data_IF_834089242653
#
_entry.id   IF_834089242653
#
_cell.length_a   1.000
_cell.length_b   1.000
_cell.length_c   1.000
_cell.angle_alpha   90.00
_cell.angle_beta   90.00
_cell.angle_gamma   90.00
#
_symmetry.space_group_name_H-M   'P 1'
#
loop_
_entity.id
_entity.type
_entity.pdbx_description
1 polymer ?
#
# COMPACT_ATOMS: atom_id res chain seq x y z
N UNK A 1 -21.04 15.73 14.67
CA UNK A 1 -21.00 14.46 13.77
C UNK A 1 -19.29 14.29 13.93
N UNK A 2 -18.66 13.09 13.81
CA UNK A 2 -17.38 13.00 14.15
C UNK A 2 -16.58 12.73 13.12
N UNK A 3 -15.28 13.03 13.29
CA UNK A 3 -14.23 12.78 11.99
C UNK A 3 -14.75 11.14 11.26
N UNK A 4 -15.32 10.36 11.85
CA UNK A 4 -14.80 8.98 11.27
C UNK A 4 -16.24 9.51 10.40
N UNK A 5 -17.18 10.10 10.65
CA UNK A 5 -18.79 9.99 9.85
C UNK A 5 -18.32 10.72 8.44
N UNK A 6 -17.26 12.06 8.94
CA UNK A 6 -17.43 13.33 7.84
C UNK A 6 -15.97 12.44 6.57
N UNK A 7 -15.48 11.21 7.21
CA UNK A 7 -14.55 10.82 6.39
C UNK A 7 -15.64 9.88 5.98
N UNK A 8 -16.62 9.17 6.37
CA UNK A 8 -17.25 8.45 5.77
C UNK A 8 -18.21 9.13 4.70
N UNK A 9 -18.57 10.00 4.89
CA UNK A 9 -19.47 10.91 3.91
C UNK A 9 -19.00 11.37 2.71
N UNK A 10 -18.19 11.48 3.34
CA UNK A 10 -16.71 12.27 1.86
C UNK A 10 -16.39 11.04 0.83
N UNK A 11 -16.12 9.90 1.22
CA UNK A 11 -16.34 8.92 0.29
C UNK A 11 -17.63 8.53 -0.59
N UNK A 12 -17.06 8.13 -1.53
CA UNK A 12 -17.98 7.33 -2.42
C UNK A 12 -18.91 5.99 -1.81
N UNK A 13 -20.25 5.31 -1.99
CA UNK A 13 -20.49 4.56 -1.91
C UNK A 13 -19.63 3.31 -2.09
N UNK A 14 -19.44 3.72 -3.48
CA UNK A 14 -18.55 2.05 -4.47
C UNK A 14 -17.62 2.03 -3.59
N UNK A 15 -17.23 2.63 -2.56
CA UNK A 15 -15.66 2.72 -1.96
C UNK A 15 -15.93 1.27 -0.64
N UNK A 16 -17.09 1.22 -0.81
CA UNK A 16 -17.23 0.29 0.45
C UNK A 16 -16.36 -0.50 1.57
N UNK A 17 -16.51 1.16 2.11
CA UNK A 17 -15.75 1.46 3.56
C UNK A 17 -15.86 0.65 4.42
N UNK A 18 -14.82 -0.41 4.95
CA UNK A 18 -15.28 -1.52 6.13
C UNK A 18 -14.86 -0.84 7.33
N UNK A 19 -13.94 -0.07 7.50
CA UNK A 19 -13.46 0.53 8.60
C UNK A 19 -12.66 1.90 8.76
N UNK A 20 -12.63 2.28 9.86
CA UNK A 20 -12.04 3.29 9.80
C UNK A 20 -11.09 3.69 11.44
N UNK A 21 -9.77 3.58 11.19
CA UNK A 21 -9.22 3.67 12.19
C UNK A 21 -8.06 5.14 12.26
N UNK A 22 -8.34 5.41 13.35
CA UNK A 22 -7.36 6.57 13.73
C UNK A 22 -5.59 6.46 14.25
N UNK A 23 -4.83 6.46 13.27
CA UNK A 23 -3.70 6.42 13.85
C UNK A 23 -2.26 7.88 14.10
N UNK A 24 -2.63 7.77 15.30
CA UNK A 24 -2.06 9.32 15.33
C UNK A 24 -2.45 10.69 14.28
N UNK A 25 -1.54 10.86 13.69
CA UNK A 25 -2.03 11.70 12.61
C UNK A 25 -2.15 11.55 11.30
N UNK A 26 -2.77 10.33 11.40
CA UNK A 26 -2.93 9.68 9.73
C UNK A 26 -4.49 8.70 10.38
N UNK A 27 -5.59 8.93 8.91
CA UNK A 27 -6.54 8.28 9.42
C UNK A 27 -6.37 7.21 8.15
N UNK A 28 -6.53 5.71 8.53
CA UNK A 28 -6.62 4.96 7.82
C UNK A 28 -7.98 4.04 7.28
N UNK A 29 -8.51 4.18 6.28
CA UNK A 29 -9.67 3.59 5.39
C UNK A 29 -9.43 2.69 5.05
N UNK A 30 -10.28 1.52 5.16
CA UNK A 30 -10.63 0.28 5.13
C UNK A 30 -11.43 -0.19 3.86
N UNK A 31 -11.04 -0.61 2.70
CA UNK A 31 -11.96 -0.85 1.29
C UNK A 31 -12.02 -2.63 1.30
N UNK A 32 -13.43 -2.62 0.98
CA UNK A 32 -13.44 -3.90 -0.01
C UNK A 32 -13.43 -3.60 -1.49
N UNK A 33 -13.43 -2.55 -1.86
CA UNK A 33 -13.07 -2.50 -3.15
C UNK A 33 -12.45 -2.25 -4.16
N UNK A 34 -12.21 -3.18 -4.85
CA UNK A 34 -10.27 -3.17 -4.96
C UNK A 34 -10.51 -2.11 -6.53
N UNK A 35 -11.33 -1.88 -7.18
CA UNK A 35 -10.94 -0.77 -7.59
C UNK A 35 -11.14 0.27 -7.12
N UNK A 36 -11.59 0.95 -5.84
CA UNK A 36 -11.63 2.53 -5.23
C UNK A 36 -9.81 2.36 -4.76
N UNK A 37 -9.57 0.96 -4.09
CA UNK A 37 -8.36 0.64 -3.57
C UNK A 37 -7.04 0.74 -4.51
N UNK A 38 -6.83 1.21 -5.99
CA UNK A 38 -6.26 1.07 -6.70
C UNK A 38 -6.54 2.35 -7.80
N UNK A 39 -7.71 3.13 -7.64
CA UNK A 39 -7.73 4.40 -7.80
C UNK A 39 -8.26 5.48 -7.03
N UNK A 40 -7.89 6.04 -6.51
CA UNK A 40 -8.27 6.67 -4.98
C UNK A 40 -7.77 8.68 -4.97
N UNK A 41 -7.25 8.46 -5.69
CA UNK A 41 -6.27 9.80 -5.57
C UNK A 41 -6.98 10.78 -5.45
N UNK A 42 -8.05 11.54 -6.78
CA UNK A 42 -8.40 12.13 -6.62
C UNK A 42 -9.69 12.74 -5.13
N UNK A 43 -9.95 11.77 -5.04
CA UNK A 43 -11.30 11.61 -3.98
C UNK A 43 -10.96 11.77 -2.32
N UNK A 44 -9.22 10.80 -2.09
CA UNK A 44 -9.11 11.22 -1.27
C UNK A 44 -8.13 12.57 -1.03
N UNK A 45 -7.81 12.83 -1.88
CA UNK A 45 -6.96 14.61 -1.99
C UNK A 45 -7.76 15.08 -1.53
N UNK A 46 -9.03 15.58 -2.19
CA UNK A 46 -10.09 16.88 -1.56
C UNK A 46 -10.76 16.36 -0.29
N UNK A 47 -11.01 15.41 0.11
CA UNK A 47 -11.10 14.62 1.22
C UNK A 47 -10.12 15.16 2.96
N UNK A 48 -8.91 15.36 2.44
CA UNK A 48 -7.52 15.43 3.05
C UNK A 48 -7.68 17.03 3.15
N UNK A 49 -8.40 17.83 2.44
CA UNK A 49 -8.50 19.26 2.02
C UNK A 49 -9.53 19.86 3.19
N UNK A 50 -10.38 18.83 2.67
CA UNK A 50 -11.33 19.23 3.48
C UNK A 50 -11.11 18.98 5.45
N UNK A 51 -10.67 17.96 5.52
CA UNK A 51 -10.68 17.39 6.71
C UNK A 51 -9.11 17.87 7.75
N UNK A 52 -8.49 18.18 6.77
CA UNK A 52 -6.64 18.70 6.93
C UNK A 52 -6.41 17.40 8.19
N UNK A 53 -6.34 16.27 7.34
CA UNK A 53 -5.90 15.00 8.24
C UNK A 53 -5.14 14.09 7.33
N UNK A 54 -4.02 13.52 7.45
CA UNK A 54 -3.49 13.04 6.38
C UNK A 54 -4.76 11.50 6.18
N UNK A 55 -5.08 10.94 5.04
CA UNK A 55 -5.77 9.68 4.71
C UNK A 55 -5.39 8.17 4.15
N UNK A 56 -5.02 7.69 4.76
CA UNK A 56 -4.20 6.36 3.77
C UNK A 56 -5.33 5.09 3.92
N UNK A 57 -5.21 4.83 2.28
CA UNK A 57 -5.93 3.64 2.07
C UNK A 57 -5.88 2.69 2.20
N UNK A 58 -6.45 1.64 2.73
CA UNK A 58 -5.77 0.25 2.84
C UNK A 58 -7.05 -0.57 2.73
N UNK A 59 -6.13 -1.96 2.34
CA UNK A 59 -7.73 -3.41 1.65
C UNK A 59 -7.88 -3.78 2.44
N UNK A 60 -9.19 -4.40 2.68
CA UNK A 60 -9.94 -5.16 3.77
C UNK A 60 -8.98 -6.66 3.17
N UNK A 61 -8.86 -7.23 4.27
CA UNK A 61 -8.29 -8.99 4.15
C UNK A 61 -8.47 -9.48 3.26
N UNK A 62 -10.37 -9.38 3.36
CA UNK A 62 -11.12 -10.30 1.90
C UNK A 62 -10.59 -9.44 0.57
N UNK A 63 -9.78 -8.62 0.38
CA UNK A 63 -9.68 -8.72 -1.35
C UNK A 63 -7.96 -8.80 -1.33
N UNK A 64 -6.89 -9.31 -0.33
CA UNK A 64 -5.86 -8.99 -1.00
C UNK A 64 -5.46 -10.43 -1.13
N UNK A 65 -4.56 -10.61 -2.08
CA UNK A 65 -4.11 -11.72 -2.96
C UNK A 65 -3.15 -12.46 -1.56
N UNK A 66 -3.31 -13.88 -1.47
CA UNK A 66 -3.03 -15.00 -0.22
C UNK A 66 -1.33 -14.53 -0.69
N UNK A 67 -0.72 -14.36 0.38
CA UNK A 67 0.87 -13.73 0.38
C UNK A 67 1.75 -14.55 -0.12
N UNK A 68 1.60 -16.02 -0.32
CA UNK A 68 2.08 -16.60 -1.23
C UNK A 68 2.00 -16.62 -2.66
N UNK A 69 0.65 -16.10 -3.03
CA UNK A 69 0.94 -16.02 -4.69
C UNK A 69 1.29 -14.83 -4.59
N UNK A 70 0.86 -13.61 -3.89
CA UNK A 70 1.34 -12.40 -4.42
C UNK A 70 2.83 -12.18 -4.05
N UNK A 71 3.37 -13.05 -3.38
CA UNK A 71 5.18 -13.33 -3.26
C UNK A 71 5.19 -13.87 -4.68
N UNK A 72 5.04 -14.52 -5.15
CA UNK A 72 5.55 -15.07 -7.03
C UNK A 72 5.48 -14.02 -7.91
N UNK A 73 4.10 -13.28 -7.83
CA UNK A 73 3.62 -11.78 -8.58
C UNK A 73 4.71 -10.57 -8.58
N UNK A 74 5.04 -10.77 -7.26
CA UNK A 74 6.08 -9.50 -6.75
C UNK A 74 7.03 -10.10 -7.58
N UNK A 75 7.65 -11.16 -7.37
CA UNK A 75 9.29 -11.58 -7.83
C UNK A 75 9.12 -11.24 -9.52
N UNK A 76 8.11 -11.84 -10.00
CA UNK A 76 7.49 -11.99 -11.66
C UNK A 76 7.44 -10.52 -12.23
N UNK A 77 7.24 -9.58 -11.33
CA UNK A 77 6.97 -8.12 -11.79
C UNK A 77 8.12 -7.37 -11.57
N UNK A 78 9.43 -7.70 -11.08
CA UNK A 78 10.35 -7.24 -10.62
C UNK A 78 11.27 -7.53 -11.32
N UNK A 79 12.24 -6.71 -12.04
CA UNK A 79 13.36 -7.17 -12.47
C UNK A 79 14.54 -7.92 -11.58
N UNK A 80 15.12 -8.96 -12.10
CA UNK A 80 16.12 -9.51 -11.09
C UNK A 80 16.89 -8.71 -10.57
N UNK A 81 17.80 -7.76 -11.84
CA UNK A 81 18.97 -6.39 -11.02
C UNK A 81 18.22 -5.60 -9.95
N UNK A 82 16.91 -5.35 -9.54
CA UNK A 82 16.92 -4.68 -7.98
C UNK A 82 16.80 -5.70 -7.25
N UNK A 83 17.26 -6.55 -7.40
CA UNK A 83 17.98 -7.72 -6.18
C UNK A 83 16.83 -7.67 -4.72
N UNK A 84 15.91 -8.28 -4.68
CA UNK A 84 15.14 -8.32 -3.99
C UNK A 84 15.75 -9.28 -2.79
N UNK A 85 15.77 -8.51 -1.62
CA UNK A 85 16.20 -8.79 -0.35
C UNK A 85 15.36 -10.08 0.47
N UNK A 86 14.02 -9.01 0.57
CA UNK A 86 13.46 -9.79 1.74
C UNK A 86 11.64 -9.19 1.43
N UNK A 87 10.91 -9.94 1.39
CA UNK A 87 9.21 -9.49 1.27
C UNK A 87 8.23 -10.12 2.78
N UNK A 88 8.09 -8.69 3.53
CA UNK A 88 7.48 -8.81 4.37
C UNK A 88 5.74 -8.30 4.07
N UNK A 89 4.67 -9.36 4.88
CA UNK A 89 3.94 -9.36 5.04
C UNK A 89 3.15 -8.31 6.37
N UNK A 90 2.31 -7.42 6.08
CA UNK A 90 1.65 -6.59 6.92
C UNK A 90 0.29 -7.23 7.67
N UNK A 91 -0.65 -8.37 7.39
CA UNK A 91 -2.03 -7.97 7.31
C UNK A 91 -3.14 -7.20 7.85
N UNK A 92 -2.50 -6.98 9.69
CA UNK A 92 -3.54 -5.87 10.09
C UNK A 92 -3.62 -4.46 9.22
N UNK A 93 -2.34 -4.14 8.52
CA UNK A 93 -2.50 -2.97 7.59
C UNK A 93 -2.64 -3.28 6.26
N UNK A 94 -2.87 -4.36 5.79
CA UNK A 94 -3.07 -4.78 4.37
C UNK A 94 -1.45 -4.34 3.75
N UNK A 95 -0.50 -3.99 4.15
CA UNK A 95 0.91 -3.79 3.44
C UNK A 95 1.49 -4.69 3.19
N UNK A 96 2.50 -4.74 1.89
CA UNK A 96 3.66 -5.46 2.20
C UNK A 96 4.60 -4.58 1.92
N UNK A 97 6.14 -5.03 2.51
CA UNK A 97 7.38 -4.52 2.18
C UNK A 97 8.23 -5.01 1.55
N UNK A 98 8.69 -4.60 1.30
CA UNK A 98 9.71 -5.27 -0.04
C UNK A 98 10.93 -4.18 0.05
N UNK A 99 11.58 -5.22 0.32
CA UNK A 99 13.29 -4.58 0.71
C UNK A 99 14.27 -5.50 -0.63
N UNK A 100 14.66 -4.29 -1.33
CA UNK A 100 15.45 -4.31 -2.42
C UNK A 100 17.33 -3.64 -2.40
N UNK A 101 17.91 -4.33 -2.62
CA UNK A 101 18.79 -3.32 -2.98
C UNK A 101 18.85 -2.21 -4.07
N UNK A 102 18.15 -1.96 -5.10
CA UNK A 102 17.87 -1.41 -5.92
C UNK A 102 16.47 -0.83 -5.89
N UNK A 103 15.74 -0.10 -5.00
CA UNK A 103 14.61 0.28 -5.00
C UNK A 103 13.80 1.20 -6.09
N UNK A 104 14.36 1.87 -6.94
CA UNK A 104 14.00 2.44 -8.13
C UNK A 104 13.73 1.55 -8.73
N UNK A 105 14.37 0.18 -9.01
CA UNK A 105 13.96 -0.45 -10.09
C UNK A 105 12.71 -1.61 -9.70
N UNK A 106 12.84 -1.46 -8.44
CA UNK A 106 11.20 -2.44 -7.71
C UNK A 106 10.14 -1.33 -8.18
N UNK A 107 10.15 0.37 -7.57
CA UNK A 107 9.32 1.17 -8.46
C UNK A 107 8.73 1.28 -10.14
N UNK A 108 9.78 1.29 -10.29
CA UNK A 108 9.95 1.80 -11.84
C UNK A 108 9.73 2.89 -12.00
N UNK A 109 9.81 3.22 -13.55
CA UNK A 109 9.25 4.46 -13.85
C UNK A 109 8.21 5.34 -14.18
N UNK A 110 8.38 6.72 -13.38
CA UNK A 110 7.10 7.27 -12.83
C UNK A 110 5.76 6.32 -11.81
N UNK A 111 6.76 5.33 -11.16
CA UNK A 111 5.88 4.31 -10.46
C UNK A 111 5.26 3.79 -11.08
N UNK A 112 5.40 3.09 -12.12
CA UNK A 112 4.98 1.87 -13.27
C UNK A 112 4.73 0.45 -12.29
N UNK A 113 5.58 0.06 -12.27
CA UNK A 113 5.93 -1.77 -11.82
C UNK A 113 5.37 -1.60 -10.48
N UNK A 114 5.25 -0.61 -9.78
CA UNK A 114 5.11 -0.75 -8.36
C UNK A 114 2.85 -0.71 -8.28
N UNK A 115 2.55 0.42 -9.21
CA UNK A 115 1.20 0.72 -9.44
C UNK A 115 0.81 -0.93 -9.78
N UNK A 116 1.65 -1.65 -10.62
CA UNK A 116 0.74 -2.83 -11.44
C UNK A 116 0.60 -3.92 -10.81
N UNK A 117 2.15 -3.95 -10.00
CA UNK A 117 1.82 -4.41 -8.44
C UNK A 117 0.58 -4.89 -7.47
N UNK A 118 0.43 -3.80 -7.47
CA UNK A 118 -0.96 -3.21 -6.34
C UNK A 118 -1.87 -4.00 -7.42
N UNK A 119 -2.09 -3.46 -8.23
CA UNK A 119 -3.20 -3.71 -9.17
C UNK A 119 -3.20 -5.28 -9.10
N UNK A 120 -2.39 -6.36 -9.27
CA UNK A 120 -2.68 -7.56 -9.43
C UNK A 120 -2.69 -8.09 -7.66
N UNK A 121 -1.87 -7.92 -6.85
CA UNK A 121 -2.44 -8.67 -5.57
C UNK A 121 -2.91 -8.07 -4.25
N UNK A 122 -3.80 -6.20 -4.59
CA UNK A 122 -3.94 -5.84 -3.48
C UNK A 122 -3.81 -5.34 -2.01
N UNK A 123 -2.53 -5.61 -2.27
CA UNK A 123 -1.81 -5.15 -1.00
C UNK A 123 -0.90 -3.67 -1.31
N UNK A 124 -0.74 -3.41 -0.31
CA UNK A 124 -0.11 -1.29 -0.37
C UNK A 124 0.99 -2.13 -0.13
N UNK A 125 1.82 -1.49 -1.41
CA UNK A 125 3.83 -2.00 -1.25
C UNK A 125 3.87 -0.67 -0.76
N UNK A 126 5.23 -1.37 -0.05
CA UNK A 126 5.86 0.04 0.76
C UNK A 126 7.38 -0.67 0.44
N UNK A 127 8.03 -0.16 -0.50
CA UNK A 127 9.68 -0.06 -0.56
C UNK A 127 10.76 0.42 -0.39
N UNK A 128 11.30 -0.54 0.74
CA UNK A 128 12.63 -0.02 1.52
C UNK A 128 14.01 -0.36 0.37
N UNK A 129 14.81 0.41 0.92
CA UNK A 129 15.97 -0.17 0.61
C UNK A 129 16.98 -1.14 1.66
N UNK A 130 17.43 -2.18 0.87
CA UNK A 130 17.61 -3.20 2.06
C UNK A 130 18.80 -2.75 2.83
N UNK A 131 19.34 -2.58 3.70
CA UNK A 131 20.32 -2.54 4.11
C UNK A 131 21.67 -2.43 3.69
N UNK A 132 22.57 -1.74 3.45
CA UNK A 132 23.57 -2.07 2.92
C UNK A 132 24.35 -2.90 3.69
N UNK A 133 25.09 -4.25 3.52
CA UNK A 133 25.16 -5.06 4.38
C UNK A 133 26.36 -4.69 5.35
N UNK A 134 26.10 -3.23 5.82
CA UNK A 134 26.54 -2.80 6.79
C UNK A 134 27.45 -3.38 7.71
N UNK A 135 26.35 -4.88 8.20
CA UNK A 135 26.52 -5.97 9.18
C UNK A 135 27.70 -6.36 8.35
N UNK A 136 28.09 -6.72 7.26
CA UNK A 136 29.21 -7.53 6.94
C UNK A 136 30.23 -6.71 6.66
N UNK A 137 30.25 -5.09 6.71
CA UNK A 137 31.41 -4.45 6.64
C UNK A 137 31.94 -4.37 7.96
N UNK A 138 30.91 -4.45 9.07
CA UNK A 138 31.60 -4.78 10.46
C UNK A 138 31.99 -5.49 10.68
N UNK A 139 32.17 -6.64 10.09
CA UNK A 139 32.84 -8.02 9.86
C UNK A 139 34.90 -7.44 9.93
#
# INVERSE_FOLDING_TARGET
>A
MSIADEVKEGLPKEAHITDVSFEGAEIAVYTKSREFFCSNETVVKELVRKIKKRIVVRPDPSITVDPEEAMKVIKDSVPKEAVIKDIIFEPAFGRVVIEAEKPGLVIGKGGETILDIKKKIFWQPSIKRAPLIASDVVT
#
